data_IF_205928363240
#
_entry.id   IF_205928363240
#
_cell.length_a   1.000
_cell.length_b   1.000
_cell.length_c   1.000
_cell.angle_alpha   90.00
_cell.angle_beta   90.00
_cell.angle_gamma   90.00
#
_symmetry.space_group_name_H-M   'P 1'
#
loop_
_entity.id
_entity.type
_entity.pdbx_description
1 polymer ?
#
# COMPACT_ATOMS: atom_id res chain seq x y z
N UNK A 1 -8.85 -4.00 -38.01
CA UNK A 1 -9.19 -2.61 -37.61
C UNK A 1 -8.22 -1.97 -39.22
N UNK A 2 -8.81 -0.92 -39.13
CA UNK A 2 -8.37 0.11 -40.30
C UNK A 2 -6.91 0.85 -39.86
N UNK A 3 -6.09 0.72 -40.43
CA UNK A 3 -4.33 0.70 -41.06
C UNK A 3 -4.35 2.95 -39.92
N UNK A 4 -5.79 3.11 -40.45
CA UNK A 4 -5.70 4.59 -39.69
C UNK A 4 -6.33 5.03 -38.40
N UNK A 5 -7.05 3.77 -37.57
CA UNK A 5 -6.84 3.63 -36.20
C UNK A 5 -5.69 3.24 -35.72
N UNK A 6 -5.02 2.21 -35.97
CA UNK A 6 -3.22 1.81 -35.63
C UNK A 6 -2.60 3.33 -35.54
N UNK A 7 -2.59 3.74 -36.32
CA UNK A 7 -1.73 4.70 -36.67
C UNK A 7 -2.17 6.31 -35.73
N UNK A 8 -3.76 6.62 -35.79
CA UNK A 8 -3.96 7.32 -34.36
C UNK A 8 -3.87 7.09 -32.93
N UNK A 9 -3.92 5.73 -32.41
CA UNK A 9 -4.17 5.01 -31.11
C UNK A 9 -2.41 5.20 -31.20
N UNK A 10 -1.50 4.98 -31.88
CA UNK A 10 -0.09 4.64 -31.41
C UNK A 10 0.22 6.47 -31.13
N UNK A 11 -0.31 7.03 -32.22
CA UNK A 11 -0.21 9.25 -31.57
C UNK A 11 -0.57 9.68 -31.13
N UNK A 12 -1.78 9.08 -30.51
CA UNK A 12 -2.68 9.18 -29.14
C UNK A 12 -1.45 8.91 -27.60
N UNK A 13 -0.96 7.52 -27.81
CA UNK A 13 0.07 7.23 -26.73
C UNK A 13 0.83 7.55 -26.98
N UNK A 14 1.49 8.25 -27.76
CA UNK A 14 3.23 8.79 -27.81
C UNK A 14 2.55 10.35 -27.53
N UNK A 15 1.64 10.86 -28.14
CA UNK A 15 1.55 12.32 -27.21
C UNK A 15 0.97 12.59 -26.13
N UNK A 16 0.58 10.98 -25.30
CA UNK A 16 0.29 11.15 -23.69
C UNK A 16 1.40 10.95 -23.38
N UNK A 17 2.08 9.83 -23.55
CA UNK A 17 4.06 9.72 -23.05
C UNK A 17 4.31 11.45 -23.08
N UNK A 18 4.38 11.86 -23.78
CA UNK A 18 4.90 13.15 -24.11
C UNK A 18 4.42 14.35 -23.50
N UNK A 19 3.32 14.03 -23.29
CA UNK A 19 2.62 15.49 -21.81
C UNK A 19 2.90 14.65 -20.48
N UNK A 20 3.31 13.64 -20.05
CA UNK A 20 3.45 12.93 -19.18
C UNK A 20 5.03 13.15 -18.64
N UNK A 21 5.89 14.06 -19.72
CA UNK A 21 7.14 13.72 -19.15
C UNK A 21 7.53 15.42 -18.43
N UNK A 22 7.45 15.60 -17.28
CA UNK A 22 7.09 17.06 -16.91
C UNK A 22 8.87 17.28 -17.07
N UNK A 23 9.52 18.49 -17.82
CA UNK A 23 10.76 18.57 -17.92
C UNK A 23 11.52 18.29 -16.63
N UNK A 24 12.32 17.18 -16.52
CA UNK A 24 13.39 16.77 -15.45
C UNK A 24 14.42 17.77 -15.60
N UNK A 25 14.43 18.41 -15.16
CA UNK A 25 15.35 19.95 -15.56
C UNK A 25 15.52 19.57 -13.40
N UNK A 26 16.26 18.97 -12.97
CA UNK A 26 16.55 19.84 -11.16
C UNK A 26 18.00 20.56 -11.71
N UNK A 27 17.29 21.79 -12.32
CA UNK A 27 17.97 23.08 -12.01
C UNK A 27 17.97 22.89 -10.39
N UNK A 28 18.74 22.80 -9.75
CA UNK A 28 19.09 23.87 -8.22
C UNK A 28 19.01 25.54 -8.92
N UNK A 29 17.98 26.13 -8.84
CA UNK A 29 18.05 27.62 -9.25
C UNK A 29 18.23 28.18 -7.74
N UNK A 30 19.08 28.68 -7.49
CA UNK A 30 19.84 30.26 -6.63
C UNK A 30 19.08 30.84 -6.13
N UNK A 31 17.80 30.51 -6.31
CA UNK A 31 16.72 31.89 -5.96
C UNK A 31 16.09 31.10 -4.30
N UNK A 32 16.49 29.60 -4.22
CA UNK A 32 16.05 28.88 -2.92
C UNK A 32 17.18 29.32 -1.74
N UNK A 33 18.07 30.36 -1.97
CA UNK A 33 18.31 30.67 -1.19
C UNK A 33 18.24 32.01 -0.20
N UNK A 34 17.04 32.47 -0.62
CA UNK A 34 16.45 33.27 -0.12
C UNK A 34 14.91 33.00 0.36
N UNK A 35 14.63 33.15 1.83
CA UNK A 35 13.66 32.81 2.75
C UNK A 35 12.27 33.37 1.81
N UNK A 36 11.71 31.99 1.83
CA UNK A 36 10.24 32.28 1.35
C UNK A 36 9.19 31.49 1.11
N UNK A 37 9.66 29.83 1.18
CA UNK A 37 8.82 28.87 1.19
C UNK A 37 9.54 28.12 2.41
N UNK A 38 8.02 28.72 3.23
CA UNK A 38 8.22 27.48 4.81
C UNK A 38 7.82 26.24 3.94
N UNK A 39 9.14 25.44 4.31
CA UNK A 39 9.08 23.88 4.05
C UNK A 39 7.18 23.16 4.61
N UNK A 40 6.88 22.83 4.11
CA UNK A 40 5.11 22.07 5.05
C UNK A 40 6.06 21.28 6.15
N UNK A 41 5.47 21.82 7.15
CA UNK A 41 5.75 21.21 8.66
C UNK A 41 5.48 19.50 8.02
N UNK A 42 6.07 18.80 8.42
CA UNK A 42 6.12 17.33 8.70
C UNK A 42 5.15 16.87 9.87
N UNK A 43 4.23 16.46 9.41
CA UNK A 43 2.83 15.90 10.30
C UNK A 43 2.57 14.21 9.60
N UNK A 44 3.94 13.61 9.83
CA UNK A 44 3.23 12.23 9.39
C UNK A 44 2.68 11.39 10.26
N UNK A 45 1.73 10.39 10.31
CA UNK A 45 1.05 9.50 10.88
C UNK A 45 2.05 8.20 11.22
N UNK A 46 1.72 7.99 12.36
CA UNK A 46 3.22 7.05 13.39
C UNK A 46 1.99 6.19 13.36
N UNK A 47 2.50 5.05 12.80
CA UNK A 47 2.15 3.59 13.49
C UNK A 47 2.96 2.54 13.68
N UNK A 48 2.51 1.64 14.51
CA UNK A 48 3.20 0.53 14.60
C UNK A 48 2.76 -0.21 13.72
N UNK A 49 3.81 -1.90 13.23
CA UNK A 49 4.23 -2.70 11.84
C UNK A 49 3.72 -1.93 10.97
N UNK A 50 4.39 -0.72 9.97
CA UNK A 50 4.05 -0.36 8.91
C UNK A 50 4.31 -0.88 7.87
N UNK A 51 5.20 -2.12 8.01
CA UNK A 51 5.28 -3.44 6.99
C UNK A 51 3.61 -3.80 6.49
N UNK A 52 2.75 -3.72 7.10
CA UNK A 52 1.51 -3.62 6.95
C UNK A 52 0.99 -3.42 5.59
N UNK A 53 1.66 -1.93 5.35
CA UNK A 53 0.94 -1.11 4.72
C UNK A 53 1.52 -1.15 3.19
N UNK A 54 3.07 -1.84 3.00
CA UNK A 54 3.67 -1.90 1.77
C UNK A 54 3.16 -3.05 0.60
N UNK A 55 3.33 -2.40 -0.21
CA UNK A 55 2.50 -3.38 -1.17
C UNK A 55 3.27 -4.97 -1.26
N UNK A 56 2.98 -5.75 -1.62
CA UNK A 56 3.45 -7.40 -1.19
C UNK A 56 3.97 -7.93 -2.27
N UNK A 57 2.73 -7.44 -3.47
CA UNK A 57 3.08 -7.99 -4.82
C UNK A 57 3.52 -7.42 -5.83
N UNK A 58 4.19 -8.26 -7.21
CA UNK A 58 4.81 -7.22 -8.21
C UNK A 58 3.80 -6.66 -9.28
N UNK A 59 2.40 -7.18 -9.24
CA UNK A 59 1.56 -7.07 -9.73
C UNK A 59 0.92 -5.39 -9.62
N UNK A 60 0.56 -5.26 -8.47
CA UNK A 60 0.21 -3.92 -7.99
C UNK A 60 1.36 -3.04 -7.86
N UNK A 61 2.35 -3.78 -7.44
CA UNK A 61 3.93 -3.05 -7.30
C UNK A 61 4.20 -2.17 -8.07
N UNK A 62 3.26 -2.71 -9.88
CA UNK A 62 3.95 -1.96 -11.08
C UNK A 62 3.19 -1.16 -11.61
N UNK A 63 1.74 -0.85 -10.85
CA UNK A 63 0.49 -0.24 -10.82
C UNK A 63 0.59 0.97 -9.88
N UNK A 64 1.70 1.17 -9.50
CA UNK A 64 1.47 2.37 -8.49
C UNK A 64 1.21 2.02 -7.30
N UNK A 65 1.36 1.00 -6.87
CA UNK A 65 0.99 0.62 -5.59
C UNK A 65 -0.57 0.47 -5.27
N UNK A 66 -1.40 -0.03 -6.31
CA UNK A 66 -2.54 0.49 -6.15
C UNK A 66 -3.10 -1.36 -6.49
N UNK A 67 -4.79 -1.51 -6.00
CA UNK A 67 -4.83 -2.77 -5.86
C UNK A 67 -6.22 -3.41 -5.96
N UNK A 68 -6.98 -2.22 -5.43
CA UNK A 68 -8.60 -2.31 -4.37
C UNK A 68 -9.56 -2.67 -5.14
N UNK A 69 -9.61 -2.10 -6.61
CA UNK A 69 -10.35 -2.80 -7.98
C UNK A 69 -9.70 -3.18 -8.88
N UNK A 70 -8.84 -3.55 -9.05
CA UNK A 70 -8.06 -4.63 -9.86
C UNK A 70 -8.42 -5.62 -10.08
N UNK A 71 -8.60 -6.45 -11.54
CA UNK A 71 -9.13 -7.61 -11.57
C UNK A 71 -8.42 -8.54 -10.57
N UNK A 72 -9.40 -9.60 -9.87
CA UNK A 72 -9.18 -10.61 -9.19
C UNK A 72 -8.14 -11.59 -9.32
N UNK A 73 -6.96 -11.62 -8.71
CA UNK A 73 -5.74 -12.86 -8.30
C UNK A 73 -5.69 -13.36 -6.80
N UNK A 74 -4.69 -13.80 -6.97
CA UNK A 74 -3.73 -14.67 -5.62
C UNK A 74 -3.57 -13.27 -4.58
N UNK A 75 -2.89 -12.51 -5.10
CA UNK A 75 -2.58 -11.48 -3.97
C UNK A 75 -3.88 -10.66 -3.45
N UNK A 76 -4.91 -10.86 -3.98
CA UNK A 76 -6.19 -9.72 -3.67
C UNK A 76 -6.64 -9.96 -2.20
N UNK A 77 -5.73 -10.71 -1.07
CA UNK A 77 -5.90 -10.63 0.45
C UNK A 77 -5.31 -9.43 0.92
N UNK A 78 -4.13 -9.03 0.58
CA UNK A 78 -3.92 -6.96 0.64
C UNK A 78 -4.42 -6.63 0.28
N UNK A 79 -5.64 -6.25 -1.23
CA UNK A 79 -5.67 -4.88 -1.21
C UNK A 79 -7.25 -5.01 -1.05
N UNK A 80 -8.41 -5.80 -1.32
CA UNK A 80 -9.64 -6.09 -1.22
C UNK A 80 -9.90 -7.42 -1.34
N UNK A 81 -10.31 -8.36 -0.22
CA UNK A 81 -10.70 -9.26 -0.14
C UNK A 81 -12.13 -9.81 -0.87
N UNK A 82 -13.20 -8.48 -1.27
CA UNK A 82 -14.06 -8.87 -2.13
C UNK A 82 -13.84 -9.55 -3.02
N UNK A 83 -12.79 -9.44 -3.65
CA UNK A 83 -12.80 -9.55 -5.25
C UNK A 83 -11.93 -11.04 -5.15
N UNK A 84 -12.12 -11.90 -4.35
CA UNK A 84 -12.19 -13.10 -4.35
C UNK A 84 -13.29 -13.77 -4.89
N UNK A 85 -14.24 -13.61 -4.73
CA UNK A 85 -15.30 -14.39 -5.18
C UNK A 85 -15.76 -14.12 -6.80
N UNK A 86 -14.70 -13.43 -7.37
CA UNK A 86 -14.55 -13.12 -8.85
C UNK A 86 -13.78 -14.07 -9.36
N UNK A 87 -12.77 -14.69 -8.70
CA UNK A 87 -11.66 -15.61 -9.40
C UNK A 87 -11.97 -16.76 -9.98
N UNK A 88 -11.81 -16.80 -11.20
CA UNK A 88 -12.27 -17.85 -11.91
C UNK A 88 -11.95 -19.22 -11.48
N UNK A 89 -10.48 -19.39 -10.89
CA UNK A 89 -10.02 -20.45 -11.00
C UNK A 89 -10.05 -20.85 -9.83
N UNK A 90 -10.13 -22.59 -9.37
CA UNK A 90 -10.17 -23.34 -8.66
C UNK A 90 -9.56 -23.24 -7.04
N UNK A 91 -8.40 -22.56 -7.16
CA UNK A 91 -7.45 -22.48 -6.06
C UNK A 91 -6.19 -22.00 -7.05
N UNK A 92 -5.12 -21.38 -6.22
CA UNK A 92 -4.09 -21.16 -6.29
C UNK A 92 -3.35 -20.70 -5.49
N UNK A 93 -1.71 -20.27 -5.41
CA UNK A 93 -1.25 -19.76 -4.34
C UNK A 93 -0.12 -18.96 -5.15
N UNK A 94 0.59 -17.63 -4.57
CA UNK A 94 1.44 -17.09 -5.14
C UNK A 94 2.53 -16.45 -3.56
N UNK A 95 3.61 -16.45 -4.40
CA UNK A 95 5.08 -16.49 -3.74
C UNK A 95 5.53 -15.24 -3.95
N UNK A 96 6.06 -14.10 -3.08
CA UNK A 96 6.38 -12.62 -3.56
C UNK A 96 7.86 -12.28 -2.55
N UNK A 97 8.61 -11.63 -3.37
CA UNK A 97 9.84 -11.40 -2.56
C UNK A 97 10.06 -9.89 -3.28
N UNK A 98 10.52 -9.05 -1.72
CA UNK A 98 10.76 -7.97 -2.29
C UNK A 98 11.87 -7.31 -1.38
N UNK A 99 13.19 -6.99 -1.87
CA UNK A 99 14.07 -6.66 -0.82
C UNK A 99 13.74 -5.15 -0.87
N UNK A 100 13.68 -4.51 0.25
CA UNK A 100 13.23 -3.24 0.54
C UNK A 100 14.24 -1.97 1.44
N UNK A 101 14.00 -1.16 1.08
CA UNK A 101 15.02 0.05 1.30
C UNK A 101 16.85 -0.26 1.23
N UNK A 102 17.35 -1.39 -0.07
CA UNK A 102 18.28 -1.80 0.13
C UNK A 102 19.40 -0.98 -0.17
N UNK A 103 19.23 0.37 -0.06
CA UNK A 103 19.93 2.03 -0.43
C UNK A 103 20.31 2.36 1.32
N UNK A 104 19.76 1.24 2.05
CA UNK A 104 19.92 2.46 3.59
C UNK A 104 20.34 1.01 4.16
N UNK A 105 19.59 -0.16 4.44
CA UNK A 105 20.06 -1.09 4.84
C UNK A 105 19.73 -2.70 3.61
N UNK A 106 21.14 -3.82 3.67
CA UNK A 106 21.02 -4.72 2.30
C UNK A 106 20.51 -5.86 2.34
N UNK A 107 19.98 -6.00 3.59
CA UNK A 107 19.38 -7.42 4.30
C UNK A 107 18.06 -7.29 5.19
N UNK A 108 17.61 -5.59 4.24
CA UNK A 108 15.79 -5.80 4.91
C UNK A 108 15.11 -5.95 3.49
N UNK A 109 14.30 -7.26 4.17
CA UNK A 109 12.90 -7.87 3.01
C UNK A 109 11.36 -8.08 3.36
N UNK A 110 11.27 -8.37 2.51
CA UNK A 110 9.76 -8.28 2.58
C UNK A 110 9.59 -9.90 1.97
N UNK A 111 9.04 -11.10 2.57
CA UNK A 111 8.57 -11.90 1.69
C UNK A 111 7.04 -12.20 2.08
N UNK A 112 6.21 -12.96 0.97
CA UNK A 112 4.74 -12.87 1.10
C UNK A 112 4.23 -13.92 0.55
N UNK A 113 3.52 -14.73 0.99
CA UNK A 113 2.98 -15.91 0.46
C UNK A 113 1.16 -15.63 0.79
N UNK A 114 0.90 -16.00 -0.79
CA UNK A 114 -1.02 -15.87 -0.70
C UNK A 114 -1.75 -17.05 -1.08
N UNK A 115 -2.32 -17.55 -0.60
CA UNK A 115 -3.00 -18.69 -1.57
C UNK A 115 -4.87 -18.30 -1.30
N UNK A 116 -5.31 -19.17 -2.28
CA UNK A 116 -7.10 -19.37 -1.96
C UNK A 116 -7.53 -20.60 -2.41
N UNK A 117 -8.77 -20.70 -2.30
CA UNK A 117 -9.58 -21.97 -2.78
C UNK A 117 -11.16 -21.59 -2.59
N UNK A 118 -11.38 -21.94 -4.14
CA UNK A 118 -13.26 -21.75 -4.14
C UNK A 118 -13.58 -23.04 -3.80
N UNK A 119 -14.30 -22.38 -2.77
CA UNK A 119 -15.54 -24.09 -2.17
C UNK A 119 -16.88 -24.27 -3.13
N UNK A 120 -17.31 -22.98 -3.68
CA UNK A 120 -18.39 -23.18 -4.58
C UNK A 120 -18.22 -22.09 -5.73
N UNK A 121 -19.36 -22.04 -6.26
CA UNK A 121 -19.22 -20.87 -7.45
C UNK A 121 -19.54 -19.49 -6.75
N UNK A 122 -19.76 -19.37 -5.42
CA UNK A 122 -20.32 -18.33 -4.66
C UNK A 122 -19.30 -18.40 -3.44
N UNK A 123 -18.13 -18.44 -2.87
CA UNK A 123 -17.50 -18.89 -1.96
C UNK A 123 -16.28 -19.36 -1.89
N UNK A 124 -15.05 -18.30 -1.61
CA UNK A 124 -13.85 -18.54 -1.67
C UNK A 124 -13.49 -18.27 -0.26
N UNK A 125 -12.37 -19.50 0.47
CA UNK A 125 -11.51 -19.19 1.50
C UNK A 125 -10.04 -18.88 1.12
N UNK A 126 -9.40 -17.91 1.94
CA UNK A 126 -7.85 -17.33 1.94
C UNK A 126 -7.58 -17.53 2.69
N UNK A 127 -5.82 -17.62 2.20
CA UNK A 127 -4.99 -17.59 3.62
C UNK A 127 -3.76 -16.42 3.15
N UNK A 128 -2.99 -15.78 3.66
CA UNK A 128 -1.87 -15.40 3.33
C UNK A 128 -0.69 -15.23 4.74
N UNK A 129 0.34 -15.34 4.81
CA UNK A 129 1.80 -15.38 5.45
C UNK A 129 2.42 -13.60 5.01
N UNK A 130 2.65 -13.01 5.80
CA UNK A 130 3.91 -12.09 5.53
C UNK A 130 4.88 -12.08 6.54
N UNK A 131 6.33 -11.96 6.13
CA UNK A 131 7.36 -11.83 6.54
C UNK A 131 8.05 -10.41 6.34
N UNK A 132 8.53 -10.37 7.09
CA UNK A 132 9.07 -8.72 7.36
C UNK A 132 10.31 -8.54 8.41
N UNK A 133 11.65 -8.87 7.55
CA UNK A 133 12.95 -9.10 8.07
C UNK A 133 13.75 -7.36 8.02
N UNK A 134 13.92 -7.09 9.23
CA UNK A 134 14.86 -5.92 9.17
C UNK A 134 16.00 -5.99 9.11
N UNK A 135 17.01 -6.87 8.98
CA UNK A 135 18.14 -6.99 8.75
C UNK A 135 19.21 -7.57 10.23
N UNK A 136 20.19 -7.84 9.97
CA UNK A 136 21.11 -7.99 11.35
C UNK A 136 21.18 -6.54 12.07
N UNK A 137 21.23 -6.89 13.54
CA UNK A 137 21.57 -5.27 14.26
C UNK A 137 22.39 -5.98 14.89
N UNK A 138 23.82 -5.04 14.76
CA UNK A 138 24.76 -5.58 16.14
C UNK A 138 24.77 -4.31 17.04
N UNK A 139 24.88 -5.02 18.86
CA UNK A 139 24.75 -4.46 19.74
C UNK A 139 26.53 -4.43 19.86
N UNK A 140 26.56 -3.26 20.33
CA UNK A 140 27.76 -2.67 21.17
C UNK A 140 27.67 -2.40 22.37
N UNK A 141 28.97 -2.95 23.39
CA UNK A 141 28.62 -1.98 25.19
C UNK A 141 29.13 -0.67 24.35
N UNK A 142 29.15 0.49 25.72
CA UNK A 142 29.15 1.47 25.65
C UNK A 142 30.93 1.77 25.54
N UNK A 143 31.73 0.67 25.95
CA UNK A 143 33.08 0.48 25.23
C UNK A 143 33.42 0.14 23.86
N UNK A 144 32.39 0.35 23.11
CA UNK A 144 32.46 -0.49 21.40
C UNK A 144 32.69 -2.24 21.34
N UNK A 145 33.20 -2.13 22.47
CA UNK A 145 33.15 -3.79 22.33
C UNK A 145 31.38 -4.67 21.69
N UNK A 146 31.92 -5.69 21.41
CA UNK A 146 30.53 -6.55 20.53
C UNK A 146 29.53 -6.88 22.22
N UNK A 147 28.28 -6.58 22.10
CA UNK A 147 27.45 -6.98 22.62
C UNK A 147 26.54 -7.92 22.67
N UNK A 148 26.36 -8.09 21.16
CA UNK A 148 25.49 -9.05 20.37
C UNK A 148 24.97 -8.79 19.62
N UNK A 149 24.25 -9.78 18.71
CA UNK A 149 23.64 -9.85 17.36
C UNK A 149 22.00 -10.18 17.36
N UNK A 150 21.13 -9.46 16.78
CA UNK A 150 19.44 -9.62 16.83
C UNK A 150 19.03 -9.59 15.18
N UNK A 151 18.36 -10.13 14.98
CA UNK A 151 17.78 -9.98 14.11
C UNK A 151 15.79 -9.71 14.04
N UNK A 152 15.86 -8.69 14.55
CA UNK A 152 14.28 -7.85 14.60
C UNK A 152 13.28 -8.83 13.42
N UNK A 153 12.36 -8.75 13.58
CA UNK A 153 11.03 -9.10 12.53
C UNK A 153 9.74 -9.36 13.00
N UNK A 154 9.33 -8.80 11.68
CA UNK A 154 7.79 -8.63 12.01
C UNK A 154 6.71 -9.65 11.10
N UNK A 155 6.06 -10.66 11.90
CA UNK A 155 5.07 -11.31 10.55
C UNK A 155 3.56 -10.80 10.77
N UNK A 156 2.28 -11.25 9.94
CA UNK A 156 1.39 -11.57 9.94
C UNK A 156 0.61 -12.43 9.25
N UNK A 157 -0.26 -13.27 9.63
CA UNK A 157 -0.86 -14.60 9.13
C UNK A 157 -2.61 -14.30 8.91
N UNK A 158 -3.23 -14.30 8.21
CA UNK A 158 -4.69 -14.08 7.65
C UNK A 158 -5.29 -15.15 7.23
N UNK A 159 -6.63 -15.02 7.78
CA UNK A 159 -7.86 -16.10 7.08
C UNK A 159 -8.68 -15.54 6.83
N UNK A 160 -8.86 -15.74 5.11
CA UNK A 160 -10.13 -15.47 4.74
C UNK A 160 -11.55 -15.80 4.51
N UNK A 161 -12.38 -15.35 4.12
CA UNK A 161 -13.60 -15.40 3.32
C UNK A 161 -13.93 -14.49 2.88
N UNK A 162 -14.55 -14.90 1.44
CA UNK A 162 -15.41 -14.15 0.35
C UNK A 162 -16.28 -14.74 -0.48
N UNK A 163 -17.45 -13.87 -0.59
CA UNK A 163 -18.90 -14.40 -0.83
C UNK A 163 -18.94 -13.58 -2.11
N UNK A 164 -19.45 -13.84 -3.15
CA UNK A 164 -20.76 -13.28 -4.26
C UNK A 164 -22.40 -13.44 -3.48
N UNK A 165 -22.69 -12.19 -3.94
CA UNK A 165 -24.11 -11.41 -3.27
C UNK A 165 -24.69 -11.93 -4.17
N UNK A 166 -24.51 -11.27 -5.45
CA UNK A 166 -24.86 -10.94 -6.99
C UNK A 166 -24.43 -11.20 -7.74
N UNK A 167 -24.62 -11.25 -9.24
CA UNK A 167 -23.81 -11.67 -10.10
C UNK A 167 -22.54 -10.37 -10.30
N UNK A 168 -22.64 -9.63 -9.52
CA UNK A 168 -21.98 -8.14 -9.91
C UNK A 168 -21.32 -8.23 -8.56
N UNK A 169 -21.62 -7.96 -7.42
CA UNK A 169 -21.82 -7.58 -5.71
C UNK A 169 -20.81 -8.66 -5.08
N UNK A 170 -19.84 -8.46 -4.42
CA UNK A 170 -19.22 -9.34 -3.54
C UNK A 170 -18.65 -8.57 -2.73
N UNK A 171 -18.23 -9.17 -1.65
CA UNK A 171 -17.81 -9.27 -0.14
C UNK A 171 -16.84 -10.10 0.61
N UNK A 172 -16.12 -9.39 1.69
CA UNK A 172 -14.99 -10.27 2.51
C UNK A 172 -14.75 -9.63 3.69
N UNK A 173 -14.11 -10.62 4.27
CA UNK A 173 -13.84 -10.42 5.55
C UNK A 173 -12.43 -11.14 5.88
N UNK A 174 -11.62 -10.80 6.43
CA UNK A 174 -10.34 -11.58 6.78
C UNK A 174 -9.34 -11.13 8.29
N UNK A 175 -9.20 -11.84 8.98
CA UNK A 175 -8.93 -12.00 9.91
C UNK A 175 -7.04 -12.07 10.28
N UNK A 176 -6.93 -11.43 11.00
CA UNK A 176 -5.03 -11.05 10.59
C UNK A 176 -4.60 -11.25 12.41
N UNK A 177 -3.44 -12.06 12.94
CA UNK A 177 -2.64 -12.15 13.81
C UNK A 177 -1.54 -11.64 13.30
N UNK A 178 -0.89 -10.55 14.14
CA UNK A 178 0.17 -9.54 14.36
C UNK A 178 0.66 -10.17 15.34
N UNK A 179 2.22 -10.10 15.05
CA UNK A 179 3.57 -10.22 16.24
C UNK A 179 4.52 -9.33 15.68
N UNK A 180 5.27 -8.38 16.14
CA UNK A 180 6.57 -8.02 16.38
C UNK A 180 7.49 -7.77 16.89
N UNK A 181 8.92 -8.22 16.62
CA UNK A 181 10.00 -8.46 17.47
C UNK A 181 11.12 -7.64 17.17
N UNK A 182 10.74 -6.47 17.77
CA UNK A 182 12.21 -5.37 17.34
C UNK A 182 13.18 -5.41 17.86
N UNK A 183 13.20 -6.54 19.03
CA UNK A 183 14.17 -6.01 20.53
C UNK A 183 14.78 -7.39 20.96
N UNK A 184 14.03 -7.88 21.11
CA UNK A 184 14.16 -9.67 21.04
C UNK A 184 14.25 -9.34 23.10
N UNK A 185 13.27 -8.71 23.65
CA UNK A 185 13.80 -8.79 25.13
C UNK A 185 14.61 -8.20 25.41
N UNK A 186 15.41 -7.53 25.10
CA UNK A 186 16.49 -6.50 25.46
C UNK A 186 15.72 -5.15 25.88
N UNK A 187 16.53 -4.82 27.24
CA UNK A 187 16.39 -3.99 27.83
C UNK A 187 16.58 -2.73 27.76
N UNK A 188 15.49 -1.40 27.38
CA UNK A 188 15.90 -0.09 26.82
C UNK A 188 16.91 0.73 27.81
N UNK A 189 17.39 1.92 27.63
CA UNK A 189 18.68 2.27 28.28
C UNK A 189 17.90 2.69 29.41
N UNK A 190 16.91 2.92 29.58
CA UNK A 190 16.46 2.93 31.39
C UNK A 190 16.15 1.53 32.17
N UNK A 191 16.17 0.69 31.47
CA UNK A 191 16.27 -0.74 32.79
C UNK A 191 14.82 -1.24 32.01
N UNK A 192 14.14 -1.01 31.46
CA UNK A 192 12.63 -1.21 31.32
C UNK A 192 12.58 -2.62 30.05
N UNK A 193 12.33 -3.88 30.68
CA UNK A 193 12.10 -5.10 29.79
C UNK A 193 11.44 -4.82 28.69
N UNK A 194 11.97 -5.05 26.92
CA UNK A 194 10.45 -5.17 26.38
C UNK A 194 10.19 -6.45 26.08
N UNK A 195 9.63 -6.19 25.07
CA UNK A 195 8.50 -7.48 24.67
C UNK A 195 7.88 -7.59 23.38
N UNK A 196 8.49 -8.62 22.86
CA UNK A 196 6.97 -9.11 21.42
C UNK A 196 5.98 -8.07 21.57
N UNK A 197 5.31 -7.10 20.37
CA UNK A 197 3.92 -6.75 20.26
C UNK A 197 3.10 -7.94 19.87
N UNK A 198 1.80 -7.58 20.30
CA UNK A 198 1.23 -8.96 19.47
C UNK A 198 0.05 -7.97 19.46
N UNK A 199 -1.04 -8.30 18.08
CA UNK A 199 -1.82 -7.52 17.81
C UNK A 199 -2.81 -8.66 16.90
N UNK A 200 -4.33 -8.42 17.43
CA UNK A 200 -5.38 -8.80 16.03
C UNK A 200 -5.99 -7.87 15.37
N UNK A 201 -6.23 -8.19 13.79
CA UNK A 201 -6.55 -7.42 12.78
C UNK A 201 -8.17 -7.74 12.36
N UNK A 202 -9.23 -7.25 11.98
CA UNK A 202 -10.08 -8.05 10.89
C UNK A 202 -9.78 -6.63 9.41
N UNK A 203 -9.98 -7.21 8.63
CA UNK A 203 -10.27 -6.84 7.18
C UNK A 203 -12.00 -6.74 6.69
N UNK A 204 -12.35 -6.23 6.03
CA UNK A 204 -13.69 -5.93 5.35
C UNK A 204 -12.94 -5.62 4.10
N UNK A 205 -14.10 -6.03 2.83
CA UNK A 205 -13.49 -6.02 1.91
C UNK A 205 -15.11 -5.49 0.71
N UNK A 206 -15.49 -4.70 0.25
CA UNK A 206 -16.64 -5.01 -0.83
C UNK A 206 -16.07 -4.63 -2.24
N UNK A 207 -17.19 -5.13 -2.84
CA UNK A 207 -16.56 -5.00 -4.57
C UNK A 207 -17.45 -5.48 -5.53
N UNK A 208 -17.38 -4.58 -6.79
CA UNK A 208 -18.23 -4.57 -7.78
C UNK A 208 -17.67 -4.80 -8.74
N UNK A 209 -18.39 -5.43 -10.00
CA UNK A 209 -18.07 -5.35 -11.55
C UNK A 209 -19.02 -5.50 -12.58
N UNK A 210 -19.29 -4.99 -13.34
CA UNK A 210 -20.11 -4.82 -14.70
C UNK A 210 -19.53 -4.80 -16.02
N UNK A 211 -19.82 -5.64 -17.01
CA UNK A 211 -19.84 -5.42 -18.34
C UNK A 211 -20.08 -4.67 -18.89
N UNK A 212 -19.64 -4.02 -20.11
CA UNK A 212 -20.34 -2.71 -20.54
C UNK A 212 -20.07 -2.62 -22.34
N UNK A 213 -20.62 -2.48 -22.91
CA UNK A 213 -20.74 -2.29 -23.97
C UNK A 213 -20.09 -1.22 -24.64
N UNK A 214 -18.43 -1.29 -25.02
CA UNK A 214 -18.12 0.35 -25.93
C UNK A 214 -18.11 0.36 -27.12
N UNK A 215 -19.09 1.03 -28.03
CA UNK A 215 -18.96 0.99 -29.61
C UNK A 215 -19.24 -0.03 -29.88
N UNK A 216 -18.24 -1.05 -30.76
CA UNK A 216 -18.34 -2.36 -30.93
C UNK A 216 -16.94 -3.24 -30.32
N UNK A 217 -16.71 -2.77 -29.44
CA UNK A 217 -16.04 -3.61 -28.43
C UNK A 217 -16.49 -3.43 -26.72
N UNK A 218 -16.28 -4.48 -26.32
CA UNK A 218 -16.38 -5.13 -24.86
C UNK A 218 -15.63 -4.08 -23.63
N UNK A 219 -15.90 -4.28 -22.90
CA UNK A 219 -15.59 -3.06 -21.54
C UNK A 219 -15.90 -3.84 -20.28
N UNK A 220 -15.28 -3.27 -19.14
CA UNK A 220 -15.19 -3.84 -18.16
C UNK A 220 -14.82 -2.69 -17.02
N UNK A 221 -16.02 -2.57 -15.98
CA UNK A 221 -15.57 -1.11 -14.80
C UNK A 221 -15.72 -2.36 -13.60
N UNK A 222 -15.20 -1.36 -12.73
CA UNK A 222 -15.01 -2.19 -11.03
C UNK A 222 -14.77 -1.55 -10.58
N UNK A 223 -15.69 -1.51 -9.31
CA UNK A 223 -15.11 0.06 -8.02
C UNK A 223 -14.97 -1.17 -6.95
N UNK A 224 -14.31 -0.83 -6.20
CA UNK A 224 -13.82 -1.28 -4.34
C UNK A 224 -13.66 -0.45 -3.56
N UNK A 225 -13.96 -1.43 -2.35
CA UNK A 225 -14.15 -0.23 -1.03
C UNK A 225 -13.43 -1.20 -0.31
N UNK A 226 -12.49 -1.19 1.21
CA UNK A 226 -11.85 -1.92 1.84
C UNK A 226 -11.33 -1.29 2.96
N UNK A 227 -11.57 -1.71 4.07
CA UNK A 227 -10.83 -1.02 5.13
C UNK A 227 -10.09 -1.93 5.88
N UNK A 228 -8.89 -1.78 5.77
CA UNK A 228 -7.98 -2.92 6.29
C UNK A 228 -7.29 -2.75 7.31
N UNK A 229 -6.64 -3.82 8.56
CA UNK A 229 -5.95 -3.15 9.64
C UNK A 229 -6.77 -2.94 10.71
N UNK A 230 -8.20 -3.44 11.10
CA UNK A 230 -8.92 -2.63 12.19
C UNK A 230 -8.58 -3.64 13.37
N UNK A 231 -7.60 -3.22 14.20
CA UNK A 231 -7.24 -3.98 15.36
C UNK A 231 -6.99 -3.44 16.13
N UNK A 232 -6.40 -4.48 17.45
CA UNK A 232 -6.06 -3.56 18.54
C UNK A 232 -4.35 -3.11 18.52
N UNK A 233 -4.03 -1.51 19.19
CA UNK A 233 -3.22 -1.14 19.27
C UNK A 233 -1.50 -2.37 19.97
N UNK A 234 -0.72 -1.77 19.39
CA UNK A 234 0.35 -2.60 20.03
C UNK A 234 1.02 -1.57 21.02
N UNK A 235 1.74 -2.72 22.32
CA UNK A 235 2.93 -1.77 23.28
C UNK A 235 4.23 -2.99 22.90
N UNK A 236 5.25 -2.47 23.09
CA UNK A 236 6.24 -2.98 23.31
C UNK A 236 7.47 -3.13 24.65
N UNK A 237 6.70 -2.76 25.55
CA UNK A 237 6.74 -2.51 26.89
C UNK A 237 5.81 -2.71 27.83
N UNK A 238 5.75 -2.75 29.47
CA UNK A 238 4.98 -2.93 30.54
C UNK A 238 4.25 -1.46 30.65
N UNK A 239 4.86 -0.61 30.45
CA UNK A 239 4.43 0.76 30.41
C UNK A 239 4.27 1.79 29.65
N UNK A 240 5.21 1.48 28.24
CA UNK A 240 4.73 2.19 27.24
C UNK A 240 3.33 2.25 26.92
N UNK A 241 2.90 3.55 26.18
CA UNK A 241 1.83 4.17 25.68
C UNK A 241 1.59 3.24 24.06
N UNK A 242 0.42 2.48 24.09
CA UNK A 242 -0.10 1.75 22.83
C UNK A 242 0.16 2.44 21.67
N UNK A 243 0.85 1.87 20.43
CA UNK A 243 0.96 2.82 19.69
C UNK A 243 -0.05 2.09 18.56
N UNK A 244 -1.06 2.77 17.49
CA UNK A 244 -2.23 1.90 16.90
C UNK A 244 -1.37 1.51 15.42
N UNK A 245 -1.70 0.43 15.18
CA UNK A 245 -2.07 -0.11 13.95
C UNK A 245 -2.03 0.35 12.86
N UNK A 246 -1.66 0.30 11.51
CA UNK A 246 -2.12 1.08 10.45
C UNK A 246 -3.81 1.09 9.45
N UNK A 247 -4.46 1.55 10.43
CA UNK A 247 -5.71 0.70 10.19
C UNK A 247 -6.13 1.69 8.47
N UNK A 248 -6.02 1.26 7.26
CA UNK A 248 -6.41 1.88 6.06
C UNK A 248 -7.92 1.27 5.62
N UNK A 249 -8.15 2.41 5.26
CA UNK A 249 -9.44 2.79 3.95
C UNK A 249 -8.59 2.69 3.26
N UNK A 250 -9.46 2.53 1.93
CA UNK A 250 -9.35 2.12 0.42
C UNK A 250 -10.35 2.46 -0.15
N UNK A 251 -10.32 3.02 -1.52
CA UNK A 251 -11.82 3.05 -2.35
C UNK A 251 -10.79 3.46 -3.82
N UNK A 252 -11.10 2.60 -4.66
CA UNK A 252 -10.77 2.78 -6.20
C UNK A 252 -11.72 2.28 -7.13
N UNK A 253 -11.34 2.30 -8.37
CA UNK A 253 -12.25 2.24 -9.66
C UNK A 253 -10.97 1.73 -10.54
N UNK A 254 -11.71 0.98 -11.97
CA UNK A 254 -10.74 0.48 -12.79
C UNK A 254 -11.77 0.29 -13.77
N UNK A 255 -10.93 0.84 -14.87
CA UNK A 255 -12.01 0.51 -16.26
C UNK A 255 -11.19 -0.23 -16.90
N UNK A 256 -11.59 -1.40 -18.00
CA UNK A 256 -11.00 -2.43 -18.71
C UNK A 256 -11.81 -2.14 -19.98
N UNK A 257 -10.88 -1.72 -21.16
CA UNK A 257 -11.17 -1.80 -22.90
C UNK A 257 -10.85 -3.12 -23.23
N UNK A 258 -11.91 -3.85 -23.69
CA UNK A 258 -10.93 -4.79 -24.81
C UNK A 258 -10.66 -4.20 -26.27
N UNK A 259 -9.74 -3.88 -26.83
CA UNK A 259 -9.52 -3.99 -27.99
C UNK A 259 -9.32 -4.56 -29.09
N UNK A 260 -9.93 -6.23 -29.12
CA UNK A 260 -9.79 -6.97 -29.70
C UNK A 260 -9.52 -8.14 -28.81
N UNK A 261 -9.59 -9.47 -29.38
CA UNK A 261 -9.68 -10.91 -29.21
C UNK A 261 -8.29 -10.89 -28.59
N UNK A 262 -7.01 -10.42 -28.61
CA UNK A 262 -5.94 -10.37 -28.45
C UNK A 262 -5.47 -9.51 -27.24
N UNK A 263 -5.83 -8.34 -27.50
CA UNK A 263 -5.49 -6.64 -26.60
C UNK A 263 -6.10 -6.39 -25.93
N UNK A 264 -6.01 -6.08 -25.06
CA UNK A 264 -6.85 -4.84 -23.27
C UNK A 264 -5.88 -4.17 -22.94
N UNK A 265 -6.74 -2.77 -22.85
CA UNK A 265 -6.02 -1.90 -21.65
C UNK A 265 -7.14 -1.70 -20.55
N UNK A 266 -6.14 -2.08 -19.89
CA UNK A 266 -7.07 -1.62 -18.25
C UNK A 266 -6.46 0.05 -17.71
N UNK A 267 -6.93 0.83 -17.23
CA UNK A 267 -6.52 2.10 -16.14
C UNK A 267 -7.65 1.55 -14.72
N UNK A 268 -6.62 2.57 -13.77
CA UNK A 268 -7.31 2.34 -12.62
C UNK A 268 -6.90 3.21 -11.60
N UNK A 269 -7.74 3.60 -10.83
CA UNK A 269 -7.11 4.56 -9.56
C UNK A 269 -7.74 4.14 -8.51
N UNK A 270 -6.72 4.11 -7.16
CA UNK A 270 -7.18 3.81 -6.16
C UNK A 270 -6.62 5.12 -4.75
N UNK A 271 -7.37 5.01 -3.60
CA UNK A 271 -7.36 6.62 -3.26
C UNK A 271 -7.19 5.67 -1.63
N UNK A 272 -6.11 5.77 -0.62
CA UNK A 272 -5.69 5.40 0.56
C UNK A 272 -5.54 6.46 1.37
N UNK A 273 -6.46 6.45 2.90
CA UNK A 273 -6.47 7.10 3.57
C UNK A 273 -6.16 6.26 5.35
N UNK A 274 -5.21 6.34 6.05
CA UNK A 274 -4.98 6.02 7.51
C UNK A 274 -6.44 6.17 8.49
N UNK A 275 -6.87 5.25 8.90
CA UNK A 275 -7.71 5.84 10.11
C UNK A 275 -7.37 5.68 11.25
N UNK A 276 -6.12 6.37 11.46
CA UNK A 276 -5.26 6.64 12.71
C UNK A 276 -5.24 8.13 12.95
N UNK A 277 -5.42 8.23 14.42
CA UNK A 277 -5.31 9.92 14.40
C UNK A 277 -4.50 10.59 14.15
N UNK A 278 -4.16 11.59 13.60
CA UNK A 278 -3.13 12.49 13.22
C UNK A 278 -2.46 12.87 14.77
N UNK A 279 -1.34 12.79 14.85
CA UNK A 279 -0.21 13.72 16.06
C UNK A 279 -0.96 15.19 16.01
N UNK A 280 -1.20 15.72 17.03
CA UNK A 280 -1.86 17.13 17.48
C UNK A 280 -0.64 17.97 17.82
N UNK A 281 -0.46 19.30 17.51
CA UNK A 281 0.20 19.79 17.89
C UNK A 281 0.44 20.36 19.42
N UNK A 282 1.16 20.36 19.95
CA UNK A 282 1.83 20.48 21.66
C UNK A 282 2.52 21.42 21.87
N UNK A 283 2.29 22.31 22.73
CA UNK A 283 3.52 23.07 23.63
C UNK A 283 3.38 22.89 24.98
N UNK A 284 4.34 23.49 25.61
CA UNK A 284 4.56 23.31 27.30
C UNK A 284 3.91 24.64 27.73
N UNK A 285 3.35 24.38 28.78
CA UNK A 285 2.36 25.18 29.20
C UNK A 285 3.54 25.87 30.34
N UNK A 286 3.06 26.90 31.32
CA UNK A 286 3.87 27.83 32.15
C UNK A 286 3.90 27.07 33.40
N UNK A 287 3.71 25.61 33.57
CA UNK A 287 3.65 24.63 34.43
C UNK A 287 5.01 23.60 34.19
N UNK A 288 5.01 23.38 32.58
CA UNK A 288 5.77 22.59 31.99
C UNK A 288 5.37 21.55 31.73
N UNK A 289 3.80 21.11 31.60
CA UNK A 289 3.16 20.32 31.34
C UNK A 289 2.76 20.16 29.56
N UNK A 290 2.60 19.37 28.65
CA UNK A 290 2.38 19.27 27.49
C UNK A 290 0.70 19.46 27.18
N UNK A 291 0.67 20.42 26.49
CA UNK A 291 -0.87 21.15 26.43
C UNK A 291 -1.41 20.85 24.57
N UNK A 292 -2.61 20.24 24.43
CA UNK A 292 -3.11 20.26 22.68
C UNK A 292 -3.12 21.96 22.62
N UNK A 293 -2.60 22.55 21.27
CA UNK A 293 -2.78 23.88 20.79
C UNK A 293 -3.47 23.74 20.15
N UNK A 294 -3.61 22.36 19.16
CA UNK A 294 -4.17 22.70 17.65
C UNK A 294 -4.42 20.87 17.46
N UNK A 295 -5.23 20.30 16.40
CA UNK A 295 -5.63 19.06 16.10
C UNK A 295 -6.42 18.61 17.46
N UNK A 296 -6.82 17.23 17.99
CA UNK A 296 -7.48 16.82 18.97
C UNK A 296 -6.37 15.87 19.98
N UNK A 297 -6.69 15.38 20.91
CA UNK A 297 -6.42 14.13 21.86
C UNK A 297 -6.14 13.18 21.43
N UNK A 298 -5.56 12.30 21.75
CA UNK A 298 -5.47 10.88 21.62
C UNK A 298 -6.70 10.31 21.86
N UNK A 299 -7.71 8.98 21.08
CA UNK A 299 -8.49 8.65 21.87
C UNK A 299 -8.73 7.86 22.37
N UNK A 300 -9.68 7.45 23.00
CA UNK A 300 -9.52 6.14 24.48
C UNK A 300 -9.84 4.73 23.70
N UNK A 301 -10.06 4.74 22.35
CA UNK A 301 -10.51 3.29 21.61
C UNK A 301 -9.74 3.43 20.55
N UNK A 302 -9.44 3.06 19.62
CA UNK A 302 -8.82 2.52 18.22
C UNK A 302 -10.32 2.60 17.40
N UNK A 303 -11.62 2.27 17.56
CA UNK A 303 -12.40 2.78 16.92
C UNK A 303 -13.24 4.02 16.93
N UNK A 304 -13.03 4.47 17.89
CA UNK A 304 -12.86 6.36 18.51
C UNK A 304 -12.01 6.54 17.47
N UNK A 305 -11.14 6.48 17.03
CA UNK A 305 -9.50 7.11 16.52
C UNK A 305 -9.99 6.91 14.73
N UNK A 306 -10.73 5.84 14.44
CA UNK A 306 -10.58 5.48 13.12
C UNK A 306 -11.90 6.55 12.69
N UNK A 307 -12.91 7.01 13.50
CA UNK A 307 -13.69 7.99 12.90
C UNK A 307 -12.97 9.36 13.28
N UNK A 308 -12.29 9.67 14.30
CA UNK A 308 -11.53 10.84 14.77
C UNK A 308 -10.41 11.44 13.40
N UNK A 309 -9.82 10.03 12.64
CA UNK A 309 -9.18 10.69 11.66
C UNK A 309 -9.82 11.36 10.34
N UNK A 310 -10.59 11.47 10.06
CA UNK A 310 -11.80 12.97 9.12
C UNK A 310 -11.80 14.35 9.52
N UNK A 311 -11.45 14.38 10.99
CA UNK A 311 -11.31 15.68 11.39
C UNK A 311 -10.21 16.17 12.70
N UNK A 312 -9.36 15.73 12.72
CA UNK A 312 -8.82 15.48 13.93
C UNK A 312 -7.20 16.28 14.00
N UNK A 313 -6.92 16.70 12.31
CA UNK A 313 -5.52 17.56 11.88
C UNK A 313 -5.76 18.59 12.20
N UNK A 314 -4.48 19.12 12.78
CA UNK A 314 -4.17 19.65 13.64
C UNK A 314 -4.35 21.50 12.72
N UNK A 315 -3.83 21.34 11.63
CA UNK A 315 -4.90 21.98 9.96
C UNK A 315 -3.72 22.80 9.68
N UNK A 316 -3.38 23.19 8.09
CA UNK A 316 -2.31 23.48 7.79
C UNK A 316 -1.98 25.29 8.16
N UNK A 317 -1.11 26.16 7.75
CA UNK A 317 -1.10 27.62 8.34
C UNK A 317 -0.89 27.96 6.70
N UNK A 318 -2.29 28.62 6.91
CA UNK A 318 -2.67 29.45 5.63
C UNK A 318 -1.83 30.85 5.82
N UNK A 319 -0.83 31.38 6.00
CA UNK A 319 0.07 32.51 6.84
C UNK A 319 -0.43 34.08 7.19
N UNK A 320 -1.45 33.41 7.39
CA UNK A 320 -2.67 34.43 8.51
C UNK A 320 -3.04 34.36 9.24
N UNK A 321 -2.66 33.25 10.22
CA UNK A 321 -2.96 32.94 11.71
C UNK A 321 -3.79 32.35 11.55
N UNK A 322 -4.40 32.05 10.68
CA UNK A 322 -5.11 30.69 10.49
C UNK A 322 -5.10 29.79 9.98
N UNK A 323 -5.72 28.18 10.19
CA UNK A 323 -5.20 26.67 9.56
C UNK A 323 -6.26 25.97 9.63
N UNK A 324 -6.05 25.44 8.83
CA UNK A 324 -6.99 24.59 7.61
C UNK A 324 -7.16 23.14 7.90
N UNK A 325 -7.79 22.88 8.58
CA UNK A 325 -7.46 21.22 9.14
C UNK A 325 -8.51 20.31 7.65
N UNK A 326 -9.20 20.85 7.01
CA UNK A 326 -10.40 20.09 5.58
C UNK A 326 -8.84 20.07 4.52
N UNK A 327 -7.54 21.11 4.62
CA UNK A 327 -6.82 21.15 3.54
C UNK A 327 -5.36 19.90 4.38
N UNK A 328 -5.39 19.88 5.64
CA UNK A 328 -4.30 18.91 5.72
C UNK A 328 -5.22 17.45 6.22
N UNK A 329 -6.20 17.14 6.13
CA UNK A 329 -7.22 15.74 6.01
C UNK A 329 -6.81 15.29 4.23
N UNK A 330 -7.17 16.76 3.60
CA UNK A 330 -7.34 15.84 2.15
C UNK A 330 -5.46 15.36 1.83
N UNK A 331 -4.55 16.26 2.34
CA UNK A 331 -3.44 15.92 2.36
C UNK A 331 -3.00 14.47 3.13
N UNK A 332 -3.74 14.18 3.84
CA UNK A 332 -3.58 12.67 4.03
C UNK A 332 -4.01 11.55 3.06
N UNK A 333 -5.15 12.23 2.46
CA UNK A 333 -5.12 10.67 1.29
C UNK A 333 -3.97 10.96 0.41
N UNK A 334 -3.58 9.80 0.11
CA UNK A 334 -2.45 9.26 -0.66
C UNK A 334 -3.08 8.42 -2.39
N UNK A 335 -2.72 8.68 -3.65
CA UNK A 335 -3.08 7.69 -4.12
C UNK A 335 -2.51 7.27 -5.15
N UNK A 336 -3.00 6.07 -6.09
CA UNK A 336 -2.38 5.42 -6.89
C UNK A 336 -2.95 5.61 -8.20
N UNK A 337 -2.41 5.55 -9.14
CA UNK A 337 -2.54 5.49 -10.62
C UNK A 337 -1.45 4.28 -11.55
N UNK A 338 -2.57 3.61 -12.31
CA UNK A 338 -1.97 2.95 -13.17
C UNK A 338 -2.53 2.26 -14.06
N UNK A 339 -1.64 1.46 -15.05
CA UNK A 339 -2.02 1.37 -16.68
C UNK A 339 -1.55 0.11 -16.62
N UNK A 340 -2.24 -1.21 -17.43
CA UNK A 340 -2.32 -2.58 -17.94
C UNK A 340 -2.24 -2.55 -19.14
N UNK A 341 -1.63 -3.19 -19.61
CA UNK A 341 -2.14 -3.31 -21.30
C UNK A 341 -1.39 -5.30 -21.32
N UNK A 342 -2.86 -5.56 -21.41
CA UNK A 342 -2.23 -7.40 -21.75
C UNK A 342 -2.30 -7.44 -23.26
N UNK A 343 -1.51 -8.52 -23.59
CA UNK A 343 -1.68 -9.40 -25.31
C UNK A 343 -1.80 -10.85 -24.66
N UNK A 344 -2.81 -11.31 -25.23
CA UNK A 344 -3.43 -12.72 -25.50
C UNK A 344 -3.36 -13.27 -24.45
N UNK A 345 -3.71 -12.38 -22.95
CA UNK A 345 -3.91 -12.80 -21.67
C UNK A 345 -2.66 -13.42 -21.14
N UNK A 346 -1.22 -13.45 -22.06
CA UNK A 346 -0.41 -13.60 -21.49
C UNK A 346 1.06 -13.05 -21.32
N UNK A 347 1.15 -11.82 -22.07
CA UNK A 347 1.88 -10.75 -21.52
C UNK A 347 1.34 -9.61 -21.36
N UNK A 348 1.89 -9.33 -20.23
CA UNK A 348 1.68 -7.69 -19.60
C UNK A 348 2.59 -7.13 -19.75
N UNK A 349 2.65 -5.62 -20.27
CA UNK A 349 3.21 -4.86 -19.94
C UNK A 349 2.45 -3.36 -18.55
N UNK A 350 3.15 -3.11 -17.49
CA UNK A 350 2.26 -2.11 -16.58
C UNK A 350 3.25 -1.07 -16.48
N UNK A 351 2.49 -0.07 -16.02
CA UNK A 351 3.37 1.42 -15.21
C UNK A 351 2.57 1.94 -14.33
N UNK A 352 2.80 2.40 -13.55
CA UNK A 352 1.72 3.11 -12.12
C UNK A 352 2.48 4.16 -11.58
N UNK A 353 1.68 5.38 -11.17
CA UNK A 353 2.39 6.11 -10.51
C UNK A 353 1.83 6.22 -8.91
N UNK A 354 2.87 6.02 -7.59
CA UNK A 354 2.45 6.73 -6.28
C UNK A 354 2.28 8.04 -5.88
N UNK A 355 1.46 8.79 -5.41
CA UNK A 355 1.73 9.66 -4.59
C UNK A 355 1.19 10.34 -3.21
N UNK A 356 2.08 10.96 -2.11
CA UNK A 356 1.82 11.16 -1.34
C UNK A 356 1.95 12.32 -0.67
N UNK A 357 1.64 13.27 0.47
CA UNK A 357 1.72 15.01 0.17
C UNK A 357 3.42 14.87 0.89
N UNK A 358 3.74 15.90 0.61
CA UNK A 358 5.28 16.31 1.34
C UNK A 358 5.27 16.18 2.91
N UNK A 359 3.67 16.51 3.84
CA UNK A 359 4.05 17.18 5.12
C UNK A 359 3.39 15.60 5.63
N UNK A 360 3.20 14.59 4.91
CA UNK A 360 2.22 13.03 5.46
C UNK A 360 3.89 11.52 5.15
N UNK A 361 4.77 12.47 4.16
CA UNK A 361 5.98 11.19 4.37
C UNK A 361 6.39 11.08 2.69
N UNK A 362 5.79 11.94 1.86
CA UNK A 362 6.24 12.81 0.76
C UNK A 362 7.02 11.61 -0.38
N UNK A 363 6.71 10.39 -0.20
CA UNK A 363 6.44 8.76 -1.06
C UNK A 363 5.72 9.65 -2.76
N UNK A 364 6.64 9.73 -3.47
CA UNK A 364 6.14 9.97 -4.70
C UNK A 364 7.35 9.27 -5.73
N UNK A 365 6.65 8.38 -6.62
CA UNK A 365 7.34 7.26 -7.53
C UNK A 365 6.34 6.93 -8.36
N UNK A 366 7.26 6.77 -10.37
CA UNK A 366 6.96 5.69 -11.01
C UNK A 366 7.24 4.58 -10.23
N UNK A 367 6.07 3.32 -11.51
CA UNK A 367 6.75 2.22 -11.62
C UNK A 367 6.87 1.84 -12.67
N UNK A 368 7.00 0.64 -12.78
CA UNK A 368 7.24 0.02 -14.31
C UNK A 368 7.39 -1.65 -14.07
N UNK A 369 6.34 -2.49 -14.84
CA UNK A 369 6.47 -4.00 -14.72
C UNK A 369 6.04 -4.86 -16.14
N UNK A 370 6.41 -6.07 -15.77
CA UNK A 370 6.04 -6.93 -17.14
C UNK A 370 5.38 -8.06 -16.39
N UNK A 371 4.64 -9.07 -16.67
CA UNK A 371 3.87 -10.02 -16.80
C UNK A 371 3.84 -11.29 -18.03
N UNK A 372 4.12 -12.45 -17.68
CA UNK A 372 4.08 -13.46 -17.93
C UNK A 372 2.93 -14.36 -17.31
N UNK A 373 2.01 -14.69 -18.43
CA UNK A 373 0.80 -15.97 -17.49
C UNK A 373 0.98 -16.96 -18.72
N UNK A 374 1.18 -18.22 -18.03
CA UNK A 374 1.83 -19.53 -18.95
C UNK A 374 0.63 -20.66 -18.18
N UNK A 375 -0.32 -21.11 -18.93
CA UNK A 375 -1.49 -21.98 -18.05
C UNK A 375 -1.36 -21.78 -17.07
N UNK A 376 -1.13 -23.09 -16.34
CA UNK A 376 -0.92 -22.97 -14.64
C UNK A 376 0.14 -21.76 -14.14
N UNK A 377 0.81 -21.41 -14.42
CA UNK A 377 2.09 -20.21 -14.01
C UNK A 377 2.06 -19.06 -14.32
N UNK A 378 2.41 -17.93 -13.30
CA UNK A 378 2.52 -16.70 -13.85
C UNK A 378 3.89 -15.61 -13.03
N UNK A 379 4.47 -15.21 -13.55
CA UNK A 379 5.24 -14.31 -13.14
C UNK A 379 5.68 -12.70 -13.36
N UNK A 380 4.99 -12.11 -12.26
CA UNK A 380 5.54 -10.63 -12.29
C UNK A 380 7.11 -9.89 -11.75
N UNK A 381 6.73 -8.97 -12.03
CA UNK A 381 8.21 -8.24 -11.92
C UNK A 381 8.04 -6.78 -11.97
N UNK A 382 8.11 -5.92 -10.72
CA UNK A 382 7.93 -4.47 -10.78
C UNK A 382 9.35 -4.02 -10.60
N UNK A 383 9.44 -2.63 -11.07
CA UNK A 383 10.47 -1.48 -10.45
C UNK A 383 10.34 -0.72 -10.49
N UNK A 384 10.49 0.25 -8.83
CA UNK A 384 10.18 1.69 -8.93
C UNK A 384 11.15 2.21 -8.87
N UNK A 385 10.53 3.62 -9.64
CA UNK A 385 11.71 4.98 -9.84
C UNK A 385 11.19 6.01 -8.94
N UNK A 386 12.03 6.73 -7.76
CA UNK A 386 11.27 7.81 -7.04
C UNK A 386 11.54 9.14 -7.86
N UNK A 387 10.43 9.85 -7.79
CA UNK A 387 10.66 11.04 -8.17
C UNK A 387 11.35 12.05 -7.34
N UNK A 388 11.83 11.59 -6.01
CA UNK A 388 12.19 12.68 -5.48
C UNK A 388 13.77 12.21 -5.44
N UNK A 389 14.51 12.13 -6.82
CA UNK A 389 16.19 11.72 -6.86
C UNK A 389 16.52 10.65 -6.51
N UNK A 390 18.05 10.64 -6.56
CA UNK A 390 18.59 8.94 -6.89
C UNK A 390 19.00 8.88 -5.43
N UNK A 391 18.97 9.62 -4.27
CA UNK A 391 19.04 9.25 -2.27
C UNK A 391 17.96 8.92 -1.85
N UNK A 392 16.98 8.58 -2.80
CA UNK A 392 15.78 8.20 -1.96
C UNK A 392 15.68 6.84 -1.62
N UNK A 393 15.13 6.27 -0.11
CA UNK A 393 16.01 5.06 0.49
C UNK A 393 14.61 3.93 -0.54
N UNK A 394 13.75 4.64 -1.52
CA UNK A 394 12.70 3.09 -1.93
C UNK A 394 13.71 3.35 -3.78
N UNK A 395 14.77 3.92 -3.78
CA UNK A 395 15.34 4.21 -4.92
C UNK A 395 15.60 2.24 -4.64
N UNK A 396 15.63 1.78 -6.72
CA UNK A 396 16.31 0.73 -6.83
C UNK A 396 15.12 -0.65 -6.34
N UNK A 397 13.73 -0.35 -5.38
CA UNK A 397 13.34 -1.56 -5.37
C UNK A 397 12.66 -2.43 -6.27
N UNK A 398 13.19 -3.47 -6.12
CA UNK A 398 12.60 -4.75 -7.33
C UNK A 398 11.92 -5.59 -6.71
N UNK A 399 10.18 -6.07 -7.23
CA UNK A 399 9.42 -6.92 -6.89
C UNK A 399 9.76 -7.95 -7.58
N UNK A 400 9.65 -9.29 -6.92
CA UNK A 400 9.17 -10.81 -7.84
C UNK A 400 8.16 -11.41 -7.10
N UNK A 401 6.94 -11.86 -8.60
CA UNK A 401 6.05 -12.42 -7.93
C UNK A 401 6.25 -13.67 -8.46
N UNK A 402 5.74 -15.26 -7.58
CA UNK A 402 5.82 -16.23 -8.52
C UNK A 402 4.23 -16.94 -8.25
N UNK A 403 3.46 -17.12 -9.48
CA UNK A 403 2.10 -17.24 -9.30
C UNK A 403 2.05 -18.77 -9.60
N UNK A 404 1.01 -19.21 -8.79
CA UNK A 404 0.09 -20.92 -9.20
C UNK A 404 -0.86 -20.86 -8.97
N UNK A 405 -1.69 -20.85 -10.36
CA UNK A 405 -2.92 -21.28 -10.72
C UNK A 405 -3.54 -22.49 -11.09
N UNK A 406 -4.82 -22.64 -10.14
CA UNK A 406 -5.01 -24.40 -10.53
C UNK A 406 -6.37 -23.69 -11.30
N UNK A 407 -6.62 -23.26 -12.23
CA UNK A 407 -7.82 -23.41 -13.07
C UNK A 407 -8.60 -24.68 -13.62
N UNK A 408 -7.85 -25.96 -13.91
CA UNK A 408 -7.78 -26.85 -14.42
C UNK A 408 -7.71 -28.08 -14.06
N UNK A 409 -7.15 -28.76 -12.58
CA UNK A 409 -7.00 -29.99 -12.39
C UNK A 409 -8.60 -30.77 -11.97
N UNK A 410 -8.92 -31.19 -13.27
CA UNK A 410 -9.60 -32.12 -13.64
C UNK A 410 -9.20 -33.70 -13.42
#
# INVERSE_FOLDING_TARGET
>A
MNSRVKTKLIILITSIIVLIIPDISAQITTGELNGSKQEPELNAIQTAVPFLTIAPDSRSGALGDGGVATTADVNSQHWNIGKYAFIDSKGGFAISYTPWLRNLIPDINLAYLAGFFRVDEQQVISTSLRYFSLGNITFTNIDGSFAGQYNPNEFAIDAGYSRLFTDNWSGGIAFRFIRSDLTSGQATSDGQETKAGISFAADLGFYYQNQVDVGSSDGEWAAGIAITNMGTPISYSVDADKTPIPTNLRLGGRFTYNIDEYNSITGHMDFNKLLVPTPPHMEEDSTGDLVVIRGKEKPGSAVVGMVQSFYDAPGVDRGDGTYSVFQEEINEISYSFGLEYWYRSQFAIRTGYFHEHASKGNRKYFTVGVGLKLNVFAMDFAYLVPTNGQNSPLANTLRFTLGFDFADLQ
#
